data_IF_131269511372
#
_entry.id   IF_131269511372
#
_cell.length_a   1.000
_cell.length_b   1.000
_cell.length_c   1.000
_cell.angle_alpha   90.00
_cell.angle_beta   90.00
_cell.angle_gamma   90.00
#
_symmetry.space_group_name_H-M   'P 1'
#
loop_
_entity.id
_entity.type
_entity.pdbx_description
1 polymer ?
#
# COMPACT_ATOMS: atom_id res chain seq x y z
N UNK A 1 -8.26 0.65 -37.33
CA UNK A 1 -8.79 2.04 -36.50
C UNK A 1 -7.66 2.16 -35.84
N UNK A 2 -6.61 3.75 -36.35
CA UNK A 2 -5.77 3.44 -35.53
C UNK A 2 -5.69 4.47 -33.89
N UNK A 3 -5.44 3.92 -33.18
CA UNK A 3 -5.87 4.36 -31.52
C UNK A 3 -4.30 5.23 -31.48
N UNK A 4 -4.68 6.43 -31.70
CA UNK A 4 -3.78 7.73 -31.28
C UNK A 4 -3.25 7.43 -29.66
N UNK A 5 -2.17 7.81 -29.31
CA UNK A 5 -1.21 7.80 -27.65
C UNK A 5 -1.38 9.22 -26.99
N UNK A 6 -2.94 9.21 -26.88
CA UNK A 6 -3.62 10.35 -25.96
C UNK A 6 -4.74 9.21 -25.00
N UNK A 7 -4.20 9.95 -23.69
CA UNK A 7 -4.80 9.38 -22.24
C UNK A 7 -5.66 8.28 -21.98
N UNK A 8 -4.69 7.32 -21.35
CA UNK A 8 -4.83 6.38 -20.22
C UNK A 8 -4.03 6.84 -19.39
N UNK A 9 -4.11 7.65 -18.25
CA UNK A 9 -3.76 8.02 -17.11
C UNK A 9 -4.56 7.67 -15.69
N UNK A 10 -4.75 6.04 -16.02
CA UNK A 10 -5.65 5.47 -14.39
C UNK A 10 -4.28 5.08 -13.84
N UNK A 11 -3.59 5.84 -12.95
CA UNK A 11 -3.60 5.69 -11.44
C UNK A 11 -4.01 4.94 -11.04
N UNK A 12 -3.22 3.75 -10.19
CA UNK A 12 -3.92 3.75 -9.23
C UNK A 12 -4.56 4.94 -8.07
N UNK A 13 -5.38 5.63 -8.03
CA UNK A 13 -5.87 6.13 -6.85
C UNK A 13 -6.22 5.08 -5.93
N UNK A 14 -5.62 4.11 -5.61
CA UNK A 14 -5.47 3.59 -4.39
C UNK A 14 -5.73 4.62 -3.53
N UNK A 15 -6.71 4.97 -2.72
CA UNK A 15 -6.69 5.15 -1.57
C UNK A 15 -5.97 4.39 -0.91
N UNK A 16 -5.31 5.45 -0.10
CA UNK A 16 -4.53 4.47 0.72
C UNK A 16 -4.92 3.81 2.11
N UNK A 17 -5.33 2.76 1.82
CA UNK A 17 -6.16 1.16 2.34
C UNK A 17 -5.60 0.27 2.12
N UNK A 18 -4.09 0.49 1.94
CA UNK A 18 -3.08 -1.04 3.05
C UNK A 18 -3.79 -0.46 4.57
N UNK A 19 -4.53 -0.82 4.96
CA UNK A 19 -5.45 -1.69 6.38
C UNK A 19 -3.93 -2.21 7.39
N UNK A 20 -3.13 -1.67 7.62
CA UNK A 20 -2.13 -2.16 8.62
C UNK A 20 -2.83 -1.99 9.87
N UNK A 21 -4.08 -2.58 9.98
CA UNK A 21 -5.09 -2.70 10.93
C UNK A 21 -4.29 -3.40 11.99
N UNK A 22 -3.42 -3.02 13.08
CA UNK A 22 -3.22 -3.94 14.73
C UNK A 22 -4.43 -4.40 14.79
N UNK A 23 -4.72 -5.41 15.68
CA UNK A 23 -6.15 -5.89 16.29
C UNK A 23 -6.78 -5.22 17.33
N UNK A 24 -8.15 -4.62 17.11
CA UNK A 24 -9.25 -4.40 17.73
C UNK A 24 -9.99 -5.63 18.19
N UNK A 25 -9.73 -6.44 19.53
CA UNK A 25 -11.13 -6.89 20.36
C UNK A 25 -11.69 -5.63 21.21
N UNK A 26 -13.20 -5.43 20.59
CA UNK A 26 -13.89 -5.36 21.53
C UNK A 26 -15.57 -4.91 20.68
N UNK A 27 -16.20 -5.73 20.03
CA UNK A 27 -18.01 -5.86 19.57
C UNK A 27 -17.46 -5.89 18.25
N UNK A 28 -18.58 -6.68 17.25
CA UNK A 28 -18.51 -7.50 16.08
C UNK A 28 -18.46 -6.55 15.06
N UNK A 29 -16.96 -6.21 14.22
CA UNK A 29 -16.53 -5.98 13.31
C UNK A 29 -16.83 -6.66 12.04
N UNK A 30 -17.36 -7.47 11.97
CA UNK A 30 -17.35 -8.44 11.12
C UNK A 30 -18.58 -8.73 10.24
N UNK A 31 -19.64 -8.29 11.15
CA UNK A 31 -21.31 -8.45 10.53
C UNK A 31 -21.29 -6.93 9.62
N UNK A 32 -20.50 -6.04 9.82
CA UNK A 32 -20.47 -4.95 8.81
C UNK A 32 -20.03 -5.38 7.24
N UNK A 33 -19.27 -6.20 7.45
CA UNK A 33 -18.58 -6.51 6.23
C UNK A 33 -19.35 -7.83 5.30
N UNK A 34 -20.66 -8.43 5.84
CA UNK A 34 -21.65 -9.00 5.62
C UNK A 34 -22.43 -8.64 4.81
N UNK A 35 -23.30 -9.35 3.81
CA UNK A 35 -24.51 -8.69 2.84
C UNK A 35 -25.75 -8.71 4.01
N UNK A 36 -26.28 -7.55 3.48
CA UNK A 36 -27.37 -7.48 4.28
C UNK A 36 -28.46 -7.12 3.74
N UNK A 37 -29.92 -7.18 3.70
CA UNK A 37 -31.24 -6.78 3.02
C UNK A 37 -31.26 -5.49 2.52
N UNK A 38 -31.43 -4.55 1.59
CA UNK A 38 -31.32 -3.88 1.08
C UNK A 38 -32.06 -3.54 0.04
N UNK A 39 -33.85 -3.43 0.27
CA UNK A 39 -34.84 -2.74 -0.89
C UNK A 39 -34.17 -1.56 -2.08
N UNK A 40 -33.45 -0.66 -1.65
CA UNK A 40 -32.92 0.17 -2.25
C UNK A 40 -31.75 -0.74 -3.79
N UNK A 41 -30.90 -1.08 -2.56
CA UNK A 41 -30.03 -1.55 -2.75
C UNK A 41 -30.42 -2.59 -4.36
N UNK A 42 -31.35 -3.51 -4.21
CA UNK A 42 -31.79 -4.64 -4.91
C UNK A 42 -32.52 -3.90 -5.96
N UNK A 43 -33.56 -2.93 -5.95
CA UNK A 43 -34.26 -1.72 -7.04
C UNK A 43 -32.42 -1.33 -7.99
N UNK A 44 -31.72 -0.69 -7.36
CA UNK A 44 -30.23 -0.53 -8.31
C UNK A 44 -29.77 -1.20 -8.45
N UNK A 45 -30.10 -2.69 -8.67
CA UNK A 45 -29.10 -3.75 -8.80
C UNK A 45 -30.16 -3.96 -10.13
N UNK A 46 -31.14 -4.27 -9.97
CA UNK A 46 -32.51 -4.38 -11.57
C UNK A 46 -31.69 -3.63 -12.57
N UNK A 47 -31.82 -2.08 -11.89
CA UNK A 47 -31.64 -1.12 -12.94
C UNK A 47 -29.95 -1.51 -13.81
N UNK A 48 -29.47 -1.73 -12.62
CA UNK A 48 -27.91 -1.84 -13.16
C UNK A 48 -27.30 -3.01 -14.12
N UNK A 49 -28.91 -3.50 -14.04
CA UNK A 49 -28.57 -4.91 -15.29
C UNK A 49 -28.74 -4.40 -16.71
N UNK A 50 -29.56 -3.66 -17.16
CA UNK A 50 -29.24 -3.07 -18.15
C UNK A 50 -28.52 -2.33 -19.00
N UNK A 51 -27.60 -1.51 -18.07
CA UNK A 51 -26.58 -0.83 -18.11
C UNK A 51 -24.93 -1.42 -17.89
N UNK A 52 -25.48 -2.80 -17.62
CA UNK A 52 -24.04 -3.81 -17.67
C UNK A 52 -24.27 -4.22 -18.84
N UNK A 53 -25.54 -4.68 -19.76
CA UNK A 53 -25.60 -5.66 -20.73
C UNK A 53 -25.08 -4.26 -21.80
N UNK A 54 -25.46 -3.14 -21.78
CA UNK A 54 -25.14 -2.39 -22.94
C UNK A 54 -23.44 -2.00 -23.01
N UNK A 55 -22.48 -2.59 -22.02
CA UNK A 55 -21.36 -2.64 -22.17
C UNK A 55 -20.82 -3.60 -21.97
N UNK A 56 -21.50 -4.51 -22.75
CA UNK A 56 -21.44 -6.01 -23.31
C UNK A 56 -21.33 -7.09 -22.75
N UNK A 57 -22.14 -7.08 -21.10
CA UNK A 57 -21.75 -8.14 -20.53
C UNK A 57 -23.04 -8.88 -20.37
N UNK A 58 -22.99 -10.28 -20.70
CA UNK A 58 -23.43 -11.57 -20.99
C UNK A 58 -24.63 -11.63 -19.62
N UNK A 59 -25.90 -12.42 -20.06
CA UNK A 59 -26.90 -12.64 -19.35
C UNK A 59 -26.59 -13.71 -18.26
N UNK A 60 -25.84 -14.32 -18.90
CA UNK A 60 -24.86 -15.46 -18.10
C UNK A 60 -23.92 -15.33 -16.98
N UNK A 61 -23.82 -14.22 -17.44
CA UNK A 61 -22.59 -13.51 -16.35
C UNK A 61 -23.65 -12.65 -15.25
N UNK A 62 -24.34 -11.93 -15.80
CA UNK A 62 -25.22 -11.42 -15.05
C UNK A 62 -25.97 -12.04 -13.84
N UNK A 63 -26.70 -12.98 -14.33
CA UNK A 63 -27.33 -13.97 -13.67
C UNK A 63 -26.62 -15.20 -12.30
N UNK A 64 -24.90 -15.41 -13.05
CA UNK A 64 -24.27 -15.58 -11.79
C UNK A 64 -23.63 -14.98 -10.87
N UNK A 65 -23.18 -13.85 -11.54
CA UNK A 65 -22.66 -12.84 -10.15
C UNK A 65 -23.41 -11.92 -9.71
N UNK A 66 -24.26 -11.10 -9.94
CA UNK A 66 -25.28 -10.45 -9.09
C UNK A 66 -26.31 -10.94 -8.31
N UNK A 67 -26.84 -12.10 -8.12
CA UNK A 67 -27.35 -12.69 -7.17
C UNK A 67 -26.69 -12.67 -5.89
N UNK A 68 -25.66 -12.93 -5.91
CA UNK A 68 -24.63 -13.59 -4.71
C UNK A 68 -24.31 -11.64 -4.49
N UNK A 69 -24.38 -10.89 -5.28
CA UNK A 69 -23.52 -9.19 -4.54
C UNK A 69 -24.95 -8.71 -3.35
N UNK A 70 -24.56 -8.65 -2.49
CA UNK A 70 -25.82 -7.60 -1.77
C UNK A 70 -24.42 -6.25 -0.54
N UNK A 71 -25.65 -5.72 -0.37
CA UNK A 71 -25.70 -4.90 0.36
C UNK A 71 -24.21 -4.84 1.32
N UNK A 72 -23.43 -3.85 1.65
CA UNK A 72 -22.34 -3.91 2.62
C UNK A 72 -22.13 -2.52 3.54
N UNK A 73 -22.90 -2.37 4.53
CA UNK A 73 -23.11 -1.09 5.33
C UNK A 73 -21.40 -0.73 5.71
N UNK A 74 -20.77 -1.63 6.29
CA UNK A 74 -19.28 -1.31 6.53
C UNK A 74 -18.40 -0.83 5.06
N UNK A 75 -18.58 -1.15 4.11
CA UNK A 75 -18.03 -0.40 2.92
C UNK A 75 -18.20 0.89 2.76
N UNK A 76 -19.84 0.99 3.07
CA UNK A 76 -20.54 2.56 3.43
C UNK A 76 -19.72 3.14 4.24
N UNK A 77 -19.55 2.35 5.52
CA UNK A 77 -18.93 3.10 6.82
C UNK A 77 -17.20 3.35 6.35
N UNK A 78 -16.57 2.62 5.74
CA UNK A 78 -15.30 3.22 5.38
C UNK A 78 -15.14 4.13 4.23
N UNK A 79 -15.94 4.03 3.57
CA UNK A 79 -16.06 5.24 2.38
C UNK A 79 -16.01 6.53 3.14
N UNK A 80 -17.07 6.66 3.96
CA UNK A 80 -17.39 7.89 4.93
C UNK A 80 -16.55 8.56 6.19
N UNK A 81 -15.72 6.89 6.93
CA UNK A 81 -14.81 7.11 7.52
C UNK A 81 -13.26 7.73 7.22
N UNK A 82 -12.96 8.27 6.30
CA UNK A 82 -11.52 8.20 5.95
C UNK A 82 -11.15 9.85 6.44
N UNK A 83 -10.82 9.39 8.24
CA UNK A 83 -10.18 10.39 9.02
C UNK A 83 -8.87 10.03 8.79
N UNK A 84 -8.21 10.70 7.66
CA UNK A 84 -6.48 10.17 7.78
C UNK A 84 -6.11 11.07 9.10
N UNK A 85 -5.41 9.78 9.86
CA UNK A 85 -4.44 10.03 10.72
C UNK A 85 -3.10 10.02 9.62
N UNK A 86 -2.42 11.13 9.76
CA UNK A 86 -1.00 11.16 8.85
C UNK A 86 -0.09 10.90 9.89
N UNK A 87 0.17 9.55 9.36
CA UNK A 87 2.08 8.78 10.01
C UNK A 87 2.74 9.71 9.74
N UNK A 88 3.70 9.99 10.06
CA UNK A 88 4.88 10.27 10.30
C UNK A 88 5.38 9.62 9.14
N UNK A 89 6.22 9.95 8.09
CA UNK A 89 7.33 8.74 7.68
C UNK A 89 7.90 7.70 8.25
N UNK A 90 8.94 8.26 9.89
CA UNK A 90 9.09 7.20 10.40
C UNK A 90 8.32 6.50 10.91
N UNK A 91 6.80 6.31 11.50
CA UNK A 91 6.05 5.45 11.49
C UNK A 91 5.37 4.82 10.43
N UNK A 92 5.35 5.09 9.12
CA UNK A 92 5.06 4.63 7.84
C UNK A 92 5.85 3.47 7.75
N UNK A 93 7.38 3.72 8.19
CA UNK A 93 8.80 3.11 7.73
C UNK A 93 8.72 1.59 8.83
N UNK A 94 8.75 2.12 9.83
CA UNK A 94 8.27 1.27 10.67
C UNK A 94 7.59 -0.39 10.55
N UNK A 95 6.63 0.37 10.00
CA UNK A 95 5.35 -0.86 9.49
C UNK A 95 6.04 -1.36 8.24
N UNK A 96 6.25 -0.28 7.33
CA UNK A 96 6.14 -0.83 5.65
C UNK A 96 7.52 -1.65 5.14
N UNK A 97 8.71 -1.00 6.04
CA UNK A 97 10.01 -2.30 6.00
C UNK A 97 10.29 -2.41 7.16
N UNK A 98 9.53 -2.65 8.08
CA UNK A 98 9.93 -4.06 9.49
C UNK A 98 10.89 -4.84 9.36
N UNK A 99 11.41 -4.90 9.97
CA UNK A 99 12.44 -6.56 10.10
C UNK A 99 11.62 -7.83 10.09
N UNK A 100 10.78 -7.73 10.42
CA UNK A 100 9.63 -8.92 10.47
C UNK A 100 8.93 -9.30 8.44
N UNK A 101 8.95 -8.06 7.97
CA UNK A 101 8.42 -7.73 6.42
C UNK A 101 9.50 -8.08 5.37
N UNK A 102 10.99 -7.37 6.15
CA UNK A 102 12.30 -7.68 5.72
C UNK A 102 12.63 -9.32 5.61
N UNK A 103 12.06 -9.86 6.36
CA UNK A 103 12.47 -11.51 6.66
C UNK A 103 11.79 -11.83 5.62
N UNK A 104 10.31 -11.75 6.15
CA UNK A 104 9.38 -12.66 5.50
C UNK A 104 9.73 -12.03 3.70
N UNK A 105 9.91 -11.01 3.15
CA UNK A 105 9.95 -10.45 1.67
C UNK A 105 11.24 -11.44 1.10
N UNK A 106 12.64 -11.61 2.26
CA UNK A 106 13.67 -12.34 1.93
C UNK A 106 13.15 -14.09 1.47
N UNK A 107 12.26 -14.40 2.34
CA UNK A 107 11.93 -15.32 2.32
C UNK A 107 10.86 -15.73 0.99
N UNK A 108 9.80 -15.21 0.97
CA UNK A 108 8.82 -15.01 -0.09
C UNK A 108 9.30 -14.67 -1.70
N UNK A 109 10.78 -14.45 -1.34
CA UNK A 109 12.11 -13.86 -2.61
C UNK A 109 12.36 -15.11 -2.99
N UNK A 110 12.94 -16.10 -1.86
CA UNK A 110 13.51 -17.40 -2.27
C UNK A 110 12.57 -18.24 -2.64
N UNK A 111 11.78 -18.21 -2.12
CA UNK A 111 10.71 -19.38 -2.46
C UNK A 111 9.70 -18.85 -3.72
N UNK A 112 9.82 -18.28 -4.43
CA UNK A 112 9.12 -18.07 -5.44
C UNK A 112 10.71 -17.31 -6.75
N UNK A 113 11.84 -17.94 -6.26
CA UNK A 113 12.82 -17.27 -7.15
C UNK A 113 13.05 -17.67 -8.18
N UNK A 114 12.61 -19.18 -9.25
CA UNK A 114 12.60 -19.51 -10.19
C UNK A 114 11.70 -18.34 -11.27
N UNK A 115 10.30 -18.29 -10.60
CA UNK A 115 9.48 -17.21 -11.16
C UNK A 115 9.75 -16.15 -11.39
N UNK A 116 10.31 -15.56 -10.63
CA UNK A 116 10.92 -14.03 -9.91
C UNK A 116 11.53 -13.43 -10.81
N UNK A 117 13.21 -14.76 -11.45
CA UNK A 117 14.11 -14.30 -12.81
C UNK A 117 13.10 -14.28 -13.70
N UNK A 118 12.17 -15.71 -14.21
CA UNK A 118 11.78 -15.62 -15.18
C UNK A 118 10.61 -13.87 -15.45
N UNK A 119 10.15 -13.66 -14.85
CA UNK A 119 9.60 -12.38 -14.59
C UNK A 119 10.11 -10.84 -14.90
N UNK A 120 11.60 -11.18 -13.93
CA UNK A 120 12.66 -9.79 -14.16
C UNK A 120 12.95 -10.16 -15.42
N UNK A 121 13.40 -11.22 -15.59
CA UNK A 121 13.79 -11.40 -17.62
C UNK A 121 13.07 -11.02 -18.01
N UNK A 122 11.82 -11.19 -18.43
CA UNK A 122 10.43 -10.78 -19.51
C UNK A 122 10.17 -9.05 -19.09
N UNK A 123 10.11 -8.93 -18.15
CA UNK A 123 9.72 -6.98 -17.75
C UNK A 123 10.70 -6.24 -17.22
N UNK A 124 11.95 -6.74 -17.57
CA UNK A 124 13.01 -5.52 -16.81
C UNK A 124 13.18 -4.73 -15.22
N UNK A 125 11.65 -5.44 -14.52
CA UNK A 125 11.72 -4.95 -13.56
C UNK A 125 12.43 -5.98 -12.35
N UNK A 126 13.18 -5.58 -11.49
CA UNK A 126 14.39 -6.50 -10.29
C UNK A 126 13.11 -6.97 -9.41
N UNK A 127 13.45 -8.63 -9.47
CA UNK A 127 12.73 -9.31 -8.16
C UNK A 127 12.29 -8.88 -6.88
N UNK A 128 13.39 -7.54 -6.38
CA UNK A 128 12.95 -7.51 -5.16
C UNK A 128 11.98 -6.47 -4.86
N UNK A 129 12.31 -5.26 -6.31
CA UNK A 129 10.81 -4.51 -6.11
C UNK A 129 9.61 -5.57 -6.43
N UNK A 130 9.79 -5.83 -7.08
CA UNK A 130 8.27 -6.99 -7.49
C UNK A 130 7.52 -7.29 -5.85
N UNK A 131 8.88 -8.12 -5.52
CA UNK A 131 8.38 -9.12 -4.18
C UNK A 131 8.05 -8.14 -3.13
N UNK A 132 8.74 -6.42 -3.15
CA UNK A 132 8.22 -5.73 -2.20
C UNK A 132 6.94 -4.79 -2.34
N UNK A 133 6.71 -4.74 -3.37
CA UNK A 133 5.15 -4.71 -3.82
C UNK A 133 4.45 -5.74 -3.01
N UNK A 134 4.78 -6.67 -3.83
CA UNK A 134 3.78 -7.68 -2.96
C UNK A 134 3.50 -8.15 -1.71
N UNK A 135 4.53 -7.48 -0.91
CA UNK A 135 4.99 -7.52 1.32
C UNK A 135 3.77 -6.38 1.46
N UNK A 136 3.94 -5.00 0.54
CA UNK A 136 3.16 -4.27 0.78
C UNK A 136 1.53 -4.14 0.49
N UNK A 137 1.38 -4.58 -0.51
CA UNK A 137 -0.02 -4.86 -0.53
C UNK A 137 -1.14 -5.96 -0.13
N UNK A 138 -0.16 -7.46 -0.04
CA UNK A 138 -0.88 -8.06 0.78
C UNK A 138 -0.20 -9.07 1.60
N UNK A 139 0.73 -8.44 2.19
CA UNK A 139 1.58 -9.44 3.06
C UNK A 139 2.14 -10.75 2.50
N UNK A 140 2.63 -10.58 1.59
CA UNK A 140 3.10 -12.00 0.54
C UNK A 140 2.05 -12.80 0.59
N UNK A 141 0.39 -12.32 0.14
CA UNK A 141 -0.81 -13.23 -0.13
C UNK A 141 -1.34 -13.50 1.17
N UNK A 142 -0.78 -13.28 2.50
CA UNK A 142 -1.49 -14.12 3.66
C UNK A 142 -2.82 -12.68 3.96
N UNK A 143 -2.92 -11.72 3.27
CA UNK A 143 -3.68 -10.64 3.28
C UNK A 143 -4.25 -10.29 1.74
N UNK A 144 -4.98 -10.74 1.58
CA UNK A 144 -5.58 -10.49 -0.07
C UNK A 144 -7.37 -9.70 0.21
N UNK A 145 -7.46 -9.85 1.38
CA UNK A 145 -8.99 -9.37 1.25
C UNK A 145 -9.97 -11.00 1.00
N UNK A 146 -11.20 -10.45 1.54
CA UNK A 146 -12.05 -11.93 2.01
C UNK A 146 -13.64 -11.02 1.94
N UNK A 147 -13.67 -9.85 1.02
CA UNK A 147 -14.48 -8.80 0.85
C UNK A 147 -15.02 -9.42 -0.71
N UNK A 148 -15.97 -9.70 -1.01
CA UNK A 148 -16.67 -10.07 -2.38
C UNK A 148 -16.40 -9.05 -2.98
N UNK A 149 -16.02 -8.97 -4.54
CA UNK A 149 -15.29 -7.59 -5.14
C UNK A 149 -16.51 -6.71 -5.99
N UNK A 150 -17.75 -8.10 -6.33
CA UNK A 150 -19.03 -7.48 -6.85
C UNK A 150 -19.89 -7.00 -5.77
N UNK A 151 -20.23 -7.47 -4.64
CA UNK A 151 -20.70 -6.43 -3.35
C UNK A 151 -20.06 -5.12 -3.40
N UNK A 152 -18.87 -5.69 -3.03
CA UNK A 152 -18.65 -3.81 -2.54
C UNK A 152 -18.50 -3.28 -3.85
N UNK A 153 -18.03 -3.31 -5.03
CA UNK A 153 -18.02 -2.43 -5.69
C UNK A 153 -19.33 -2.12 -6.31
N UNK A 154 -20.18 -2.81 -6.06
CA UNK A 154 -21.68 -2.07 -6.45
C UNK A 154 -22.35 -1.71 -5.46
N UNK A 155 -22.07 -1.83 -3.98
CA UNK A 155 -22.42 -1.15 -2.96
C UNK A 155 -21.98 0.30 -2.82
N UNK A 156 -20.57 0.63 -3.47
CA UNK A 156 -19.94 1.59 -3.45
C UNK A 156 -20.59 2.85 -4.85
N UNK A 157 -20.53 2.33 -5.84
CA UNK A 157 -21.81 2.67 -7.17
C UNK A 157 -23.11 2.96 -6.53
N UNK A 158 -23.89 2.23 -5.85
CA UNK A 158 -25.06 2.48 -5.50
C UNK A 158 -24.92 3.35 -4.50
N UNK A 159 -24.50 3.32 -3.20
CA UNK A 159 -24.42 4.36 -1.91
C UNK A 159 -23.07 5.45 -1.18
N UNK A 160 -22.06 5.03 -2.40
CA UNK A 160 -20.17 5.36 -2.45
C UNK A 160 -20.28 6.79 -2.98
N UNK A 161 -19.49 7.67 -1.81
CA UNK A 161 -19.13 9.29 -2.74
C UNK A 161 -18.75 9.52 -4.21
N UNK A 162 -18.77 8.10 -4.50
CA UNK A 162 -18.08 8.01 -5.81
C UNK A 162 -18.85 7.37 -7.10
N UNK A 163 -19.95 6.98 -6.78
CA UNK A 163 -20.80 6.30 -7.90
C UNK A 163 -20.71 5.94 -8.83
N UNK A 164 -20.37 6.67 -9.81
CA UNK A 164 -19.62 6.50 -11.24
C UNK A 164 -18.52 5.47 -11.75
N UNK A 165 -17.45 6.00 -10.63
CA UNK A 165 -15.86 5.75 -10.31
C UNK A 165 -16.43 4.16 -10.26
N UNK A 166 -17.22 3.86 -8.88
CA UNK A 166 -17.25 2.30 -8.46
C UNK A 166 -18.31 1.26 -9.72
N UNK A 167 -18.82 2.20 -10.43
CA UNK A 167 -19.93 1.32 -11.57
C UNK A 167 -19.07 1.05 -12.50
N UNK A 168 -18.23 1.66 -12.55
CA UNK A 168 -17.05 1.59 -13.76
C UNK A 168 -16.05 0.12 -13.53
N UNK A 169 -15.82 0.31 -12.13
CA UNK A 169 -15.11 -1.06 -11.63
C UNK A 169 -15.77 -2.26 -11.48
N UNK A 170 -17.18 -2.03 -11.08
CA UNK A 170 -17.81 -3.59 -11.44
C UNK A 170 -18.39 -3.75 -12.75
N UNK A 171 -18.40 -3.03 -13.79
CA UNK A 171 -18.35 -3.15 -14.88
C UNK A 171 -17.26 -3.98 -15.36
N UNK A 172 -16.09 -3.57 -14.95
CA UNK A 172 -14.98 -4.37 -15.16
C UNK A 172 -14.37 -5.63 -14.93
N UNK A 173 -14.97 -5.72 -13.18
CA UNK A 173 -15.10 -6.85 -12.57
C UNK A 173 -15.82 -8.02 -12.96
N UNK A 174 -17.27 -7.36 -13.86
CA UNK A 174 -18.12 -8.62 -14.80
C UNK A 174 -17.30 -9.16 -15.78
N UNK A 175 -16.79 -8.09 -16.80
CA UNK A 175 -15.53 -8.47 -17.93
C UNK A 175 -14.80 -9.29 -17.21
N UNK A 176 -14.38 -9.39 -16.39
CA UNK A 176 -13.19 -10.35 -15.45
C UNK A 176 -13.93 -12.06 -15.47
N UNK A 177 -15.26 -11.82 -14.53
CA UNK A 177 -15.70 -13.04 -14.74
C UNK A 177 -16.28 -13.60 -16.22
N UNK A 178 -16.61 -12.31 -16.92
CA UNK A 178 -16.38 -13.10 -18.41
C UNK A 178 -15.36 -13.60 -18.98
N UNK A 179 -14.51 -13.24 -18.67
CA UNK A 179 -13.26 -14.07 -19.27
C UNK A 179 -13.28 -14.98 -18.88
N UNK A 180 -13.59 -15.69 -17.86
CA UNK A 180 -13.46 -16.50 -16.95
C UNK A 180 -12.23 -16.95 -16.52
N UNK A 181 -11.42 -15.65 -15.92
CA UNK A 181 -10.12 -15.88 -14.90
C UNK A 181 -10.10 -15.92 -13.57
N UNK A 182 -11.53 -15.98 -12.62
CA UNK A 182 -12.23 -16.44 -11.71
C UNK A 182 -13.13 -16.36 -11.92
N UNK A 183 -14.06 -16.55 -10.08
CA UNK A 183 -15.62 -16.82 -10.33
C UNK A 183 -16.29 -15.93 -9.06
N UNK A 184 -17.54 -15.56 -9.14
CA UNK A 184 -17.64 -14.06 -8.32
C UNK A 184 -17.14 -14.68 -6.72
N UNK A 185 -17.36 -16.16 -6.12
CA UNK A 185 -16.78 -16.22 -5.18
C UNK A 185 -15.44 -16.31 -4.64
N UNK A 186 -14.46 -16.68 -5.47
CA UNK A 186 -13.48 -16.28 -5.80
C UNK A 186 -12.72 -14.98 -5.85
N UNK A 187 -13.15 -14.39 -6.51
CA UNK A 187 -13.17 -12.80 -6.66
C UNK A 187 -12.87 -11.84 -5.51
N UNK A 188 -12.20 -12.33 -4.53
CA UNK A 188 -12.49 -11.20 -2.99
C UNK A 188 -11.10 -9.57 -2.77
N UNK A 189 -11.18 -9.17 -2.37
CA UNK A 189 -10.70 -7.89 -2.50
C UNK A 189 -11.00 -7.06 -0.94
N UNK A 190 -10.04 -6.01 -1.09
CA UNK A 190 -10.54 -4.78 0.00
C UNK A 190 -11.91 -4.45 -0.28
N UNK A 191 -12.41 -3.49 1.06
CA UNK A 191 -13.78 -2.93 1.05
C UNK A 191 -14.02 -2.18 -0.35
N UNK A 192 -12.30 -1.34 -0.59
CA UNK A 192 -12.63 -0.45 -2.35
C UNK A 192 -12.82 -1.34 -3.38
N UNK A 193 -12.39 -2.83 -2.97
CA UNK A 193 -12.81 -3.54 -4.84
C UNK A 193 -11.22 -3.91 -4.97
N UNK A 194 -10.25 -3.62 -4.31
CA UNK A 194 -8.85 -3.61 -5.23
C UNK A 194 -8.53 -5.46 -4.12
N UNK A 195 -7.98 -5.84 -5.66
CA UNK A 195 -8.20 -7.03 -5.69
C UNK A 195 -6.82 -8.27 -5.15
N UNK A 196 -7.56 -9.10 -5.12
CA UNK A 196 -5.87 -10.75 -4.34
C UNK A 196 -4.52 -10.13 -4.23
N UNK A 197 -3.60 -11.02 -4.75
CA UNK A 197 -1.95 -9.94 -4.32
C UNK A 197 -2.13 -8.82 -4.72
N UNK A 198 -2.19 -8.29 -5.98
CA UNK A 198 -1.97 -7.39 -6.45
C UNK A 198 -2.40 -6.14 -6.09
N UNK A 199 -3.87 -5.93 -5.28
CA UNK A 199 -4.69 -4.88 -5.01
C UNK A 199 -4.63 -4.16 -6.23
N UNK A 200 -4.91 -4.63 -7.00
CA UNK A 200 -5.45 -3.90 -8.70
C UNK A 200 -6.64 -3.91 -8.11
N UNK A 201 -7.35 -2.79 -9.00
CA UNK A 201 -8.62 -2.17 -9.35
C UNK A 201 -8.96 -2.95 -10.60
N UNK A 202 -10.16 -4.03 -10.31
CA UNK A 202 -10.90 -4.23 -11.72
C UNK A 202 -10.09 -3.89 -13.00
N UNK A 203 -9.91 -2.41 -13.42
CA UNK A 203 -9.89 -1.51 -14.60
C UNK A 203 -8.02 -1.68 -14.75
N UNK A 204 -7.18 -1.34 -13.73
CA UNK A 204 -5.90 -2.28 -13.57
C UNK A 204 -6.28 -3.46 -14.13
N UNK A 205 -6.53 -4.60 -13.51
CA UNK A 205 -6.25 -5.77 -13.56
C UNK A 205 -6.97 -6.30 -15.12
N UNK A 206 -7.84 -5.14 -15.87
CA UNK A 206 -8.15 -5.56 -17.52
C UNK A 206 -6.57 -4.89 -18.32
N UNK A 207 -6.28 -4.06 -17.61
CA UNK A 207 -5.06 -3.39 -18.49
C UNK A 207 -4.09 -4.03 -18.52
N UNK A 208 -3.84 -4.59 -17.29
CA UNK A 208 -2.25 -5.09 -16.59
C UNK A 208 -2.22 -6.42 -15.83
N UNK A 209 -3.25 -7.03 -15.94
CA UNK A 209 -2.98 -8.39 -15.62
C UNK A 209 -2.16 -9.49 -16.38
N UNK A 210 -1.97 -10.16 -16.22
CA UNK A 210 -0.82 -11.39 -17.21
C UNK A 210 -1.24 -12.45 -16.49
N UNK A 211 -1.24 -13.47 -17.30
CA UNK A 211 -1.27 -15.02 -17.40
C UNK A 211 -0.07 -15.30 -17.89
N UNK A 212 0.69 -15.74 -17.03
CA UNK A 212 2.30 -16.37 -16.50
C UNK A 212 2.63 -17.87 -16.71
N UNK A 213 1.42 -18.08 -16.21
CA UNK A 213 1.47 -19.89 -16.13
C UNK A 213 1.45 -20.54 -17.34
N UNK A 214 0.13 -19.91 -17.98
CA UNK A 214 -0.15 -20.44 -19.42
C UNK A 214 -1.37 -21.08 -19.28
N UNK A 215 -2.19 -20.99 -18.00
CA UNK A 215 -3.28 -21.96 -18.03
C UNK A 215 -4.52 -21.24 -18.48
N UNK A 216 -4.21 -20.53 -19.03
CA UNK A 216 -5.46 -19.23 -19.95
C UNK A 216 -6.17 -18.39 -18.78
N UNK A 217 -5.82 -18.55 -17.54
CA UNK A 217 -6.44 -17.50 -16.72
C UNK A 217 -5.02 -16.33 -16.14
N UNK A 218 -5.73 -15.30 -16.06
CA UNK A 218 -4.89 -14.27 -14.89
C UNK A 218 -4.66 -14.32 -13.60
N UNK A 219 -4.81 -15.46 -12.57
CA UNK A 219 -5.31 -15.78 -11.21
C UNK A 219 -4.19 -14.82 -10.38
N UNK A 220 -4.48 -13.49 -10.30
CA UNK A 220 -4.08 -12.88 -8.99
C UNK A 220 -4.67 -13.37 -7.42
N UNK A 221 -5.17 -13.95 -7.60
CA UNK A 221 -6.35 -14.67 -6.28
C UNK A 221 -5.46 -16.11 -5.61
N UNK A 222 -5.22 -17.12 -5.88
CA UNK A 222 -4.77 -18.14 -5.76
C UNK A 222 -3.34 -17.99 -4.98
N UNK A 223 -3.36 -19.19 -4.21
CA UNK A 223 -2.01 -19.36 -3.32
C UNK A 223 -0.69 -19.48 -4.25
N UNK A 224 -0.79 -19.78 -5.53
CA UNK A 224 0.41 -19.53 -6.32
C UNK A 224 0.32 -17.86 -6.68
N UNK A 225 1.47 -17.67 -6.24
CA UNK A 225 1.31 -16.08 -6.67
C UNK A 225 1.88 -15.74 -8.39
N UNK A 226 2.35 -16.19 -8.51
CA UNK A 226 3.09 -16.27 -10.16
C UNK A 226 2.43 -15.67 -11.19
N UNK A 227 1.17 -15.24 -11.60
CA UNK A 227 0.49 -14.36 -12.22
C UNK A 227 0.12 -12.89 -11.69
N UNK A 228 0.13 -13.03 -10.02
CA UNK A 228 0.23 -11.48 -9.32
C UNK A 228 1.39 -11.09 -9.71
N UNK A 229 2.49 -11.65 -9.34
CA UNK A 229 3.78 -11.36 -9.09
C UNK A 229 4.53 -10.46 -11.02
N UNK A 230 4.25 -11.65 -11.92
CA UNK A 230 4.22 -10.95 -13.46
C UNK A 230 3.34 -9.90 -13.68
N UNK A 231 2.02 -10.16 -13.06
CA UNK A 231 1.27 -8.98 -13.16
C UNK A 231 1.74 -7.06 -12.90
N UNK A 232 2.20 -7.57 -11.52
CA UNK A 232 2.70 -6.24 -10.83
C UNK A 232 3.86 -6.00 -11.83
N UNK A 233 4.78 -6.83 -12.36
CA UNK A 233 6.00 -6.31 -13.13
C UNK A 233 5.42 -5.59 -14.69
N UNK A 234 4.66 -5.99 -15.07
CA UNK A 234 3.95 -5.55 -16.34
C UNK A 234 3.16 -4.35 -16.36
N UNK A 235 2.58 -3.92 -14.91
CA UNK A 235 2.34 -2.76 -14.47
C UNK A 235 3.16 -1.67 -14.19
N UNK A 236 4.44 -2.53 -13.89
CA UNK A 236 5.52 -1.19 -13.45
C UNK A 236 6.56 -0.98 -14.91
N UNK A 237 6.35 -2.20 -15.50
CA UNK A 237 7.17 -1.75 -17.26
C UNK A 237 6.13 -0.67 -17.91
N UNK A 238 5.00 -1.45 -18.13
CA UNK A 238 4.35 -0.49 -18.94
C UNK A 238 4.17 0.82 -18.27
N UNK A 239 3.98 1.51 -16.92
CA UNK A 239 4.07 2.61 -16.09
C UNK A 239 5.65 3.29 -16.67
N UNK A 240 6.67 2.56 -17.25
CA UNK A 240 7.59 3.57 -17.51
C UNK A 240 9.02 2.72 -16.80
N UNK A 241 9.18 1.69 -16.19
CA UNK A 241 10.42 1.62 -15.43
C UNK A 241 11.57 1.08 -15.49
N UNK A 242 12.56 1.81 -15.70
CA UNK A 242 13.79 1.54 -16.34
C UNK A 242 14.55 0.65 -15.25
N UNK A 243 15.22 -0.18 -16.29
CA UNK A 243 16.28 -1.53 -14.87
C UNK A 243 17.62 -0.54 -14.96
N UNK A 244 17.85 -1.28 -13.26
CA UNK A 244 19.26 -0.57 -13.00
C UNK A 244 19.00 0.81 -12.70
N UNK A 245 18.03 1.90 -12.52
CA UNK A 245 17.32 2.72 -12.24
C UNK A 245 17.33 2.66 -10.67
N UNK A 246 17.81 3.12 -9.52
CA UNK A 246 17.47 3.23 -8.51
C UNK A 246 16.23 4.29 -8.02
N UNK A 247 15.14 3.46 -7.63
CA UNK A 247 13.68 4.39 -7.07
C UNK A 247 14.61 5.79 -6.62
N UNK A 248 15.34 5.55 -5.41
CA UNK A 248 16.22 6.79 -4.75
C UNK A 248 17.27 6.53 -4.35
N UNK A 249 18.01 7.26 -3.61
CA UNK A 249 19.36 7.01 -2.82
C UNK A 249 19.82 8.13 -1.84
N UNK A 250 19.83 7.40 -1.01
CA UNK A 250 19.90 8.14 0.42
C UNK A 250 20.86 9.30 0.32
N UNK A 251 20.70 10.71 0.95
CA UNK A 251 21.82 11.77 0.42
C UNK A 251 22.26 12.45 1.63
N UNK A 252 23.24 12.98 1.88
CA UNK A 252 23.93 14.09 2.85
C UNK A 252 23.32 15.73 1.95
N UNK A 253 23.12 16.71 2.87
CA UNK A 253 22.48 17.86 2.34
C UNK A 253 23.99 18.67 3.26
N UNK A 254 24.23 19.63 2.19
CA UNK A 254 25.43 20.59 3.43
C UNK A 254 24.55 20.97 4.42
N UNK A 255 25.30 21.57 5.40
CA UNK A 255 25.11 23.06 6.41
C UNK A 255 24.03 24.06 5.54
N UNK A 256 22.37 24.05 6.07
CA UNK A 256 22.51 25.84 5.73
C UNK A 256 21.57 25.05 3.94
N UNK A 257 21.67 23.77 3.66
CA UNK A 257 21.28 23.82 2.51
C UNK A 257 19.86 24.07 1.67
N UNK A 258 19.62 25.50 1.30
CA UNK A 258 18.25 26.14 0.87
C UNK A 258 18.24 25.95 -0.88
N UNK A 259 18.24 24.16 -0.95
CA UNK A 259 18.31 24.29 -2.50
C UNK A 259 16.88 23.61 -3.11
N UNK A 260 16.42 23.85 -4.18
CA UNK A 260 14.93 23.52 -4.56
C UNK A 260 14.78 22.08 -4.12
N UNK A 261 13.61 21.53 -3.56
CA UNK A 261 12.97 20.61 -3.16
C UNK A 261 11.66 19.59 -3.65
N UNK A 262 11.79 18.93 -3.55
CA UNK A 262 10.41 18.11 -4.37
C UNK A 262 10.44 17.58 -5.81
N UNK A 263 9.83 17.15 -6.93
CA UNK A 263 9.81 16.63 -7.99
C UNK A 263 10.02 17.28 -8.71
N UNK A 264 9.27 18.46 -8.80
CA UNK A 264 9.50 19.69 -9.87
C UNK A 264 10.21 20.50 -10.17
N UNK A 265 11.52 19.67 -9.43
CA UNK A 265 13.15 20.42 -9.43
C UNK A 265 13.59 19.26 -10.12
N UNK A 266 13.99 19.28 -11.57
CA UNK A 266 15.17 18.17 -11.96
C UNK A 266 16.77 18.46 -12.25
N UNK A 267 17.81 17.90 -11.88
CA UNK A 267 18.86 18.19 -12.16
C UNK A 267 19.82 16.94 -12.42
N UNK A 268 20.91 17.04 -13.01
CA UNK A 268 21.73 15.67 -12.72
C UNK A 268 22.67 15.77 -11.64
N UNK A 269 22.61 14.73 -11.52
CA UNK A 269 23.48 13.95 -9.78
C UNK A 269 24.55 14.83 -9.90
N UNK A 270 25.26 14.90 -11.27
CA UNK A 270 26.56 15.91 -10.92
C UNK A 270 26.70 17.23 -10.64
N UNK A 271 25.26 18.20 -11.29
CA UNK A 271 24.74 19.03 -10.84
C UNK A 271 24.71 19.40 -9.64
N UNK A 272 23.52 18.65 -8.87
CA UNK A 272 23.23 18.56 -7.41
C UNK A 272 24.53 18.39 -6.66
N UNK A 273 26.00 17.47 -6.87
CA UNK A 273 27.25 17.98 -6.42
C UNK A 273 27.52 18.92 -6.46
N UNK A 274 27.23 19.63 -7.18
CA UNK A 274 28.18 20.83 -7.39
C UNK A 274 27.31 21.47 -6.43
N UNK A 275 25.89 21.63 -5.69
CA UNK A 275 25.53 22.60 -4.67
C UNK A 275 25.75 21.33 -3.26
N UNK A 276 26.74 20.43 -3.49
CA UNK A 276 27.10 20.54 -2.13
C UNK A 276 26.50 18.67 -1.72
N UNK A 277 25.28 18.65 -2.38
CA UNK A 277 25.06 16.66 -2.12
C UNK A 277 25.39 15.62 -2.49
N UNK A 278 25.82 14.80 -1.35
CA UNK A 278 26.19 14.12 -1.97
C UNK A 278 25.95 12.54 -1.05
N UNK A 279 26.14 11.03 -1.69
CA UNK A 279 25.81 10.19 -1.07
C UNK A 279 26.01 9.92 0.13
N UNK A 280 25.16 9.25 1.25
CA UNK A 280 25.96 8.69 2.37
C UNK A 280 27.23 8.64 3.18
N UNK A 281 27.96 7.90 1.78
CA UNK A 281 29.36 7.85 1.69
C UNK A 281 30.87 9.03 1.45
N UNK A 282 29.99 9.62 0.94
CA UNK A 282 30.46 11.56 0.99
C UNK A 282 30.95 11.07 -0.79
N UNK A 283 30.69 10.75 -1.62
CA UNK A 283 30.39 10.32 -2.83
C UNK A 283 29.49 11.06 -3.41
N UNK A 284 30.07 11.65 -5.06
CA UNK A 284 28.74 12.21 -5.89
C UNK A 284 28.06 10.86 -6.36
N UNK A 285 26.36 11.04 -6.34
CA UNK A 285 25.73 10.26 -6.29
C UNK A 285 25.81 9.56 -7.87
N UNK A 286 26.22 8.18 -8.67
CA UNK A 286 26.29 7.78 -9.80
C UNK A 286 24.85 8.77 -10.95
N UNK A 287 25.29 8.66 -12.35
CA UNK A 287 24.43 9.56 -13.14
C UNK A 287 23.63 8.24 -13.18
N UNK A 288 22.20 8.35 -13.31
CA UNK A 288 21.14 7.76 -13.30
C UNK A 288 20.13 8.52 -14.30
N UNK A 289 20.47 9.29 -14.94
CA UNK A 289 19.40 10.79 -15.17
C UNK A 289 18.98 11.58 -14.27
N UNK A 290 17.96 12.72 -14.90
CA UNK A 290 17.45 13.60 -13.78
C UNK A 290 17.01 13.19 -13.02
N UNK A 291 17.53 13.82 -11.53
CA UNK A 291 17.02 13.71 -10.30
C UNK A 291 16.39 14.51 -9.61
N UNK A 292 15.95 14.75 -8.42
CA UNK A 292 15.39 15.53 -7.98
C UNK A 292 15.46 15.23 -5.75
N UNK A 293 15.42 16.02 -5.24
CA UNK A 293 15.97 16.10 -3.94
C UNK A 293 14.94 15.74 -3.27
N UNK A 294 14.18 15.18 -2.11
CA UNK A 294 12.95 14.95 -0.98
C UNK A 294 13.70 14.97 -0.21
N UNK A 295 12.74 15.92 1.16
CA UNK A 295 13.26 15.73 2.35
C UNK A 295 11.79 15.59 3.26
N UNK A 296 11.04 14.25 2.94
CA UNK A 296 9.91 13.93 3.11
C UNK A 296 9.48 14.36 5.19
N UNK A 297 10.66 14.44 6.19
CA UNK A 297 10.74 14.52 7.44
C UNK A 297 11.01 16.06 8.00
N UNK A 298 11.58 17.48 6.77
CA UNK A 298 12.14 18.27 7.09
C UNK A 298 13.84 18.35 6.86
N UNK A 299 14.38 19.41 6.91
CA UNK A 299 15.44 19.67 6.96
C UNK A 299 16.17 18.31 7.58
N UNK A 300 15.84 18.14 9.07
CA UNK A 300 16.28 17.37 10.15
C UNK A 300 16.05 15.95 10.05
N UNK A 301 15.31 15.69 9.10
CA UNK A 301 15.18 13.71 8.53
C UNK A 301 16.32 13.19 7.22
N UNK A 302 15.53 12.88 7.03
CA UNK A 302 16.48 11.38 5.96
C UNK A 302 16.47 12.37 4.32
N UNK A 303 17.13 12.66 3.36
CA UNK A 303 17.05 13.22 2.60
C UNK A 303 17.59 12.20 1.59
N UNK A 304 16.13 12.35 0.06
CA UNK A 304 16.31 10.95 -0.79
C UNK A 304 16.82 12.23 -2.03
N UNK A 305 17.87 11.44 -3.22
CA UNK A 305 17.79 12.07 -4.80
C UNK A 305 16.64 10.41 -5.11
N UNK A 306 16.10 10.99 -5.66
CA UNK A 306 14.79 10.16 -6.68
C UNK A 306 14.60 10.46 -7.91
N UNK A 307 15.04 9.80 -8.96
CA UNK A 307 14.62 9.40 -10.21
C UNK A 307 13.18 8.95 -10.66
N UNK A 308 13.47 8.98 -12.15
CA UNK A 308 12.08 8.29 -12.88
C UNK A 308 11.27 7.11 -12.41
N UNK A 309 12.27 6.08 -11.63
CA UNK A 309 11.59 4.84 -11.11
C UNK A 309 11.02 5.44 -9.84
N UNK A 310 11.39 6.42 -9.27
CA UNK A 310 9.89 7.09 -8.07
C UNK A 310 8.85 7.27 -8.82
N UNK A 311 8.78 7.98 -9.42
CA UNK A 311 7.45 8.57 -10.23
C UNK A 311 6.52 7.80 -10.90
N UNK A 312 7.83 6.35 -11.24
CA UNK A 312 6.96 4.82 -12.04
C UNK A 312 6.06 4.49 -10.64
N UNK A 313 6.33 4.28 -9.56
CA UNK A 313 5.80 3.67 -8.10
C UNK A 313 4.55 4.55 -7.98
N UNK A 314 4.54 5.87 -7.98
CA UNK A 314 3.54 6.82 -7.46
C UNK A 314 2.32 6.04 -8.70
N UNK A 315 2.29 5.86 -9.34
CA UNK A 315 1.05 5.07 -10.85
C UNK A 315 0.34 3.87 -9.83
N UNK A 316 1.30 3.09 -8.89
CA UNK A 316 0.73 2.28 -8.06
C UNK A 316 -0.03 2.50 -6.90
N UNK A 317 0.14 3.58 -6.29
CA UNK A 317 -0.25 4.48 -4.94
C UNK A 317 0.77 5.95 -4.91
N UNK A 318 -0.42 6.86 -5.06
CA UNK A 318 0.51 8.12 -5.17
C UNK A 318 0.41 8.73 -3.99
N UNK A 319 1.26 7.99 -2.87
CA UNK A 319 1.76 8.48 -1.63
C UNK A 319 3.41 8.55 -1.24
N UNK A 320 3.51 9.24 -1.41
CA UNK A 320 5.37 9.60 -0.94
C UNK A 320 5.62 8.74 0.25
N UNK A 321 5.09 8.90 0.78
CA UNK A 321 5.45 7.70 2.27
C UNK A 321 5.53 6.29 1.62
N UNK A 322 4.49 6.11 0.87
CA UNK A 322 4.31 4.56 0.60
C UNK A 322 5.44 4.27 -1.00
N UNK A 323 5.78 5.33 -1.78
CA UNK A 323 6.60 4.87 -2.61
C UNK A 323 8.07 4.54 -1.68
N UNK A 324 8.65 5.51 -1.01
CA UNK A 324 9.12 5.95 -0.16
C UNK A 324 9.42 4.17 0.53
N UNK A 325 8.72 3.77 1.03
CA UNK A 325 8.56 2.37 1.98
C UNK A 325 8.55 0.91 0.65
N UNK A 326 8.13 1.10 -0.79
CA UNK A 326 8.50 0.18 -1.76
C UNK A 326 10.14 0.05 -2.07
N UNK A 327 10.46 1.49 -2.01
CA UNK A 327 11.95 1.39 -2.13
C UNK A 327 12.94 0.94 -1.60
N UNK A 328 12.27 1.39 -0.09
CA UNK A 328 12.94 0.92 1.30
C UNK A 328 12.89 -0.20 1.25
N UNK A 329 12.15 -0.97 1.14
CA UNK A 329 11.52 -2.36 1.35
C UNK A 329 12.56 -3.04 0.09
N UNK A 330 12.55 -2.70 -0.83
CA UNK A 330 12.87 -3.83 -1.78
C UNK A 330 14.87 -3.48 -1.96
N UNK A 331 15.28 -1.89 -1.06
CA UNK A 331 16.93 -2.45 -1.08
C UNK A 331 16.79 -3.43 -0.15
N UNK A 332 16.19 -3.65 0.98
CA UNK A 332 16.18 -4.27 2.21
C UNK A 332 15.96 -5.43 1.82
N UNK A 333 15.23 -5.86 1.26
CA UNK A 333 15.14 -7.40 0.64
C UNK A 333 16.29 -7.95 -0.40
N UNK A 334 16.61 -7.10 -0.58
CA UNK A 334 18.34 -7.35 -1.72
C UNK A 334 19.54 -7.47 -0.88
N UNK A 335 19.29 -6.81 0.26
CA UNK A 335 20.80 -7.06 1.33
C UNK A 335 21.21 -5.65 1.43
N UNK A 336 20.60 -4.38 1.06
CA UNK A 336 20.60 -2.75 1.61
C UNK A 336 20.69 -2.63 2.57
N UNK A 337 21.05 -1.60 3.45
CA UNK A 337 21.40 -1.25 4.39
C UNK A 337 20.07 -0.61 5.30
N UNK A 338 19.47 -0.16 6.11
CA UNK A 338 18.61 0.54 6.63
C UNK A 338 18.95 1.69 6.51
N UNK A 339 17.54 3.09 6.23
CA UNK A 339 18.25 4.75 6.16
C UNK A 339 19.31 4.81 7.05
N UNK A 340 20.18 5.67 7.01
CA UNK A 340 21.31 5.93 7.85
C UNK A 340 20.92 7.14 8.57
N UNK A 341 20.38 7.86 7.96
CA UNK A 341 19.72 9.24 8.14
C UNK A 341 18.88 9.34 9.31
N UNK A 342 18.57 10.43 10.90
CA UNK A 342 17.76 10.42 12.01
C UNK A 342 16.33 10.72 11.16
N UNK A 343 15.40 10.53 11.66
CA UNK A 343 14.26 11.31 12.21
C UNK A 343 14.22 12.34 13.42
N UNK A 344 12.64 13.36 12.75
CA UNK A 344 13.26 14.29 14.06
C UNK A 344 12.08 13.73 15.10
N UNK A 345 12.12 13.95 16.49
CA UNK A 345 11.69 13.79 17.43
C UNK A 345 10.06 14.01 16.91
N UNK A 346 9.14 12.98 17.45
CA UNK A 346 7.61 13.41 17.21
C UNK A 346 7.30 14.88 18.02
N UNK A 347 5.60 14.92 18.09
CA UNK A 347 4.75 15.95 18.61
C UNK A 347 5.14 15.79 20.08
N UNK A 348 5.45 14.58 21.09
CA UNK A 348 5.50 14.85 22.22
C UNK A 348 7.55 14.83 22.49
N UNK A 349 8.25 15.20 21.34
CA UNK A 349 9.66 15.15 21.76
C UNK A 349 10.20 13.49 22.11
N UNK A 350 9.75 12.45 21.56
CA UNK A 350 10.08 11.15 21.73
C UNK A 350 10.85 10.95 20.42
N UNK A 351 12.04 10.11 20.64
CA UNK A 351 12.59 9.42 19.24
C UNK A 351 12.10 8.09 19.31
N UNK A 352 12.01 7.55 18.37
CA UNK A 352 11.65 5.81 18.00
C UNK A 352 12.09 5.36 19.03
N UNK A 353 13.23 5.53 19.15
CA UNK A 353 13.84 4.80 20.98
C UNK A 353 13.08 4.96 21.72
N UNK A 354 12.44 5.79 22.64
CA UNK A 354 11.73 6.54 23.64
C UNK A 354 10.36 5.65 23.19
N UNK A 355 9.63 5.79 22.77
CA UNK A 355 8.64 4.99 21.64
C UNK A 355 8.41 3.54 22.08
N UNK A 356 9.51 2.92 21.61
CA UNK A 356 9.92 1.08 21.66
C UNK A 356 10.40 1.17 23.09
N UNK A 357 11.20 1.95 24.05
CA UNK A 357 11.11 1.89 25.43
C UNK A 357 10.10 2.11 25.80
N UNK A 358 9.02 2.98 25.96
CA UNK A 358 7.75 3.13 26.10
C UNK A 358 6.59 1.81 26.00
N UNK A 359 6.83 0.84 25.22
CA UNK A 359 6.19 -0.02 24.29
C UNK A 359 6.32 -1.27 25.34
N UNK A 360 7.39 -1.47 25.44
CA UNK A 360 8.30 -2.37 26.46
C UNK A 360 8.15 -2.35 27.91
N UNK A 361 7.78 -1.25 28.46
CA UNK A 361 8.06 -0.93 29.43
C UNK A 361 6.37 -1.30 30.30
N UNK A 362 5.59 -0.80 29.21
CA UNK A 362 4.13 -1.24 29.32
C UNK A 362 3.50 -2.75 29.68
N UNK A 363 4.42 -2.87 28.09
CA UNK A 363 3.80 -4.53 27.92
C UNK A 363 4.34 -5.00 29.29
N UNK A 364 5.81 -4.68 29.95
CA UNK A 364 6.01 -5.46 31.08
C UNK A 364 5.22 -4.91 32.35
N UNK A 365 5.09 -4.29 32.46
CA UNK A 365 3.77 -3.68 33.43
C UNK A 365 2.50 -3.98 33.49
N UNK A 366 1.80 -4.84 32.20
CA UNK A 366 0.63 -5.91 31.74
C UNK A 366 0.21 -5.40 31.34
N UNK A 367 0.11 -3.94 30.49
CA UNK A 367 -0.12 -3.79 29.52
C UNK A 367 -0.01 -3.76 28.11
N UNK A 368 -0.52 -4.72 27.21
CA UNK A 368 -0.67 -4.89 26.54
C UNK A 368 -0.18 -4.26 25.39
N UNK A 369 1.05 -3.64 24.39
CA UNK A 369 0.52 -2.82 23.31
C UNK A 369 0.83 -3.40 22.06
N UNK A 370 0.54 -4.55 22.08
CA UNK A 370 0.78 -5.24 20.47
C UNK A 370 1.99 -5.37 19.73
N UNK A 371 3.06 -5.30 20.62
CA UNK A 371 4.27 -5.25 19.91
C UNK A 371 5.29 -3.81 20.71
N UNK A 372 6.65 -3.90 20.25
CA UNK A 372 7.58 -2.86 20.13
C UNK A 372 8.35 -2.15 18.61
N UNK A 373 7.57 -2.00 17.81
CA UNK A 373 7.90 -1.06 16.99
C UNK A 373 8.11 0.59 16.74
N UNK A 374 7.52 0.69 17.85
CA UNK A 374 7.65 2.59 17.81
C UNK A 374 6.64 3.42 17.84
N UNK A 375 5.49 2.46 16.89
CA UNK A 375 4.12 3.13 16.32
C UNK A 375 3.56 3.53 17.63
N UNK A 376 2.81 4.70 17.77
CA UNK A 376 1.86 5.20 19.06
C UNK A 376 0.74 4.53 18.26
N UNK A 377 0.13 3.30 18.26
CA UNK A 377 -1.04 3.13 17.31
C UNK A 377 -2.27 2.71 18.70
N UNK A 378 -3.02 2.43 17.83
CA UNK A 378 -4.73 2.06 18.75
C UNK A 378 -4.01 1.15 20.19
N UNK A 379 -3.72 0.32 19.67
CA UNK A 379 -3.23 -0.52 20.73
C UNK A 379 -2.40 0.03 21.72
N UNK A 380 -0.76 0.94 21.63
CA UNK A 380 -0.56 1.51 21.93
C UNK A 380 -1.05 2.56 22.91
N UNK A 381 -2.26 3.24 22.03
CA UNK A 381 -2.73 4.28 23.20
C UNK A 381 -3.87 3.76 23.89
N UNK A 382 -4.13 2.09 23.78
CA UNK A 382 -5.28 1.89 24.67
C UNK A 382 -4.45 0.82 25.89
N UNK A 383 -3.16 0.95 25.80
CA UNK A 383 -2.61 0.15 26.65
C UNK A 383 -1.70 1.41 27.41
N UNK A 384 -1.63 2.98 26.93
CA UNK A 384 -1.69 4.04 28.15
C UNK A 384 -2.81 4.40 28.55
N UNK A 385 -3.87 4.16 27.85
CA UNK A 385 -5.25 4.74 28.59
C UNK A 385 -5.46 3.26 30.20
N UNK A 386 -5.00 2.37 29.81
CA UNK A 386 -5.31 1.49 30.87
C UNK A 386 -4.69 1.60 31.89
N UNK A 387 -3.34 1.66 31.65
CA UNK A 387 -2.39 1.88 32.36
C UNK A 387 -2.55 3.43 33.44
N UNK A 388 -2.87 4.27 32.96
CA UNK A 388 -3.50 5.51 33.33
C UNK A 388 -4.22 5.89 34.15
N UNK A 389 -5.24 4.70 34.06
CA UNK A 389 -6.47 4.08 34.40
C UNK A 389 -6.29 3.99 36.13
N UNK A 390 -5.09 2.80 35.92
CA UNK A 390 -5.31 1.69 37.34
C UNK A 390 -4.28 2.60 37.92
N UNK A 391 -3.42 3.75 37.41
CA UNK A 391 -2.50 4.78 38.16
C UNK A 391 -2.77 5.98 38.91
N UNK A 392 -4.51 5.74 38.99
CA UNK A 392 -5.39 7.34 39.26
C UNK A 392 -4.77 8.45 38.48
N UNK A 393 -4.20 8.32 37.12
CA UNK A 393 -3.82 9.48 36.20
C UNK A 393 -4.99 10.03 35.38
N UNK A 394 -5.15 10.90 34.70
CA UNK A 394 -5.99 11.80 34.04
C UNK A 394 -5.71 10.89 32.77
N UNK A 395 -6.75 10.12 32.48
CA UNK A 395 -6.69 9.19 30.94
C UNK A 395 -6.58 9.58 30.08
N UNK A 396 -5.85 10.03 29.32
CA UNK A 396 -5.42 10.45 28.11
C UNK A 396 -5.16 9.60 26.85
N UNK A 397 -5.01 8.45 27.50
CA UNK A 397 -4.25 7.70 25.85
C UNK A 397 -3.15 7.98 24.83
N UNK A 398 -2.39 9.17 25.43
CA UNK A 398 -1.33 10.25 24.76
C UNK A 398 -0.37 9.84 25.51
N UNK A 399 1.16 9.72 25.08
CA UNK A 399 2.59 9.24 25.71
C UNK A 399 2.83 10.35 26.06
N UNK A 400 4.10 10.38 27.28
CA UNK A 400 4.55 11.66 27.94
C UNK A 400 5.95 11.17 28.38
N UNK A 401 6.79 12.28 28.44
CA UNK A 401 7.80 11.84 29.53
C UNK A 401 7.87 11.53 31.07
N UNK A 402 7.07 12.34 31.41
CA UNK A 402 6.92 11.91 32.43
C UNK A 402 5.90 9.91 32.63
N UNK A 403 5.08 9.53 31.77
CA UNK A 403 5.02 8.50 31.68
C UNK A 403 6.07 7.62 31.58
N UNK A 404 6.64 7.58 30.65
CA UNK A 404 8.07 6.71 30.56
C UNK A 404 8.78 6.42 31.48
N UNK A 405 9.27 7.43 32.49
CA UNK A 405 9.87 7.86 33.66
C UNK A 405 9.41 6.97 34.43
N UNK A 406 8.25 7.24 35.07
CA UNK A 406 7.33 6.14 35.80
C UNK A 406 7.44 4.87 35.45
N UNK A 407 7.21 4.21 34.50
CA UNK A 407 7.19 3.10 34.00
C UNK A 407 8.80 2.52 34.15
N UNK A 408 10.02 3.24 34.19
CA UNK A 408 11.36 3.04 33.81
C UNK A 408 11.94 3.12 35.84
N UNK A 409 10.97 3.27 37.02
CA UNK A 409 11.25 3.88 38.41
C UNK A 409 10.75 2.61 39.37
#
# INVERSE_FOLDING_TARGET
MILSRRTVTLGLAACGLTACTGGVTRGTPAAAMQPVDNPAFDAWLSGFRGRARAQGISNAVLDRALPGAGYLPGVIERDRNQVEFTRSLEDYLAIAASDTRVSDGRAGLARQSASLAAIEQRFGVERAVVTAVWGLESSYGTRRGDIPVVSSTATLAHDGRRGAFFESQLVAALKILQAGDTTPERMVGSWAGAMGHTQFIPTSYLAFAVDFTGDGRRDIWSDDPTDALASTAAYLDRSGWTRGQPWGVEVRLPSGFGGPFGRGSTRSPAQWAVMGVRDMDGNVVPDHGPASILIPSGASGPAFMVFRNFTVITRYNNSESYVIGIGHLSDRIAGGPPIRGTFPPDAQGFTIEDRRALQRRLTAAGYDTGGTDGVIGPNTRAAISSYQQAAGLPVTGVHSRALLDRLGG
#
